data_IF_960701596290
#
_entry.id   IF_960701596290
#
_cell.length_a   1.000
_cell.length_b   1.000
_cell.length_c   1.000
_cell.angle_alpha   90.00
_cell.angle_beta   90.00
_cell.angle_gamma   90.00
#
_symmetry.space_group_name_H-M   'P 1'
#
loop_
_entity.id
_entity.type
_entity.pdbx_description
1 polymer ?
#
# COMPACT_ATOMS: atom_id res chain seq x y z
N UNK A 1 -4.49 4.50 -22.82
CA UNK A 1 -5.30 5.12 -23.56
C UNK A 1 -6.97 5.26 -22.77
N UNK A 2 -6.94 6.43 -22.22
CA UNK A 2 -7.39 7.97 -22.13
C UNK A 2 -8.29 8.48 -21.25
N UNK A 3 -7.69 8.88 -20.23
CA UNK A 3 -7.68 10.78 -20.12
C UNK A 3 -8.57 11.19 -20.35
N UNK A 4 -9.48 12.31 -19.86
CA UNK A 4 -9.21 13.24 -19.12
C UNK A 4 -10.04 13.77 -18.39
N UNK A 5 -9.80 14.77 -17.34
CA UNK A 5 -9.05 16.10 -16.55
C UNK A 5 -10.07 17.12 -17.24
N UNK A 6 -10.00 17.77 -15.84
CA UNK A 6 -9.89 19.26 -15.59
C UNK A 6 -11.57 19.75 -15.26
N UNK A 7 -12.05 20.30 -13.78
CA UNK A 7 -11.38 21.48 -13.36
C UNK A 7 -10.68 22.59 -14.52
N UNK A 8 -11.75 23.55 -14.77
CA UNK A 8 -11.20 24.74 -15.13
C UNK A 8 -12.82 25.73 -14.87
N UNK A 9 -12.15 27.10 -14.15
CA UNK A 9 -11.30 27.76 -14.36
C UNK A 9 -11.56 28.72 -13.10
N UNK A 10 -10.79 29.21 -12.33
CA UNK A 10 -10.47 30.41 -11.88
C UNK A 10 -8.81 31.11 -12.59
N UNK A 11 -9.95 31.90 -14.07
CA UNK A 11 -9.11 32.90 -14.59
C UNK A 11 -8.67 34.18 -14.08
N UNK A 12 -7.74 34.57 -13.55
CA UNK A 12 -6.28 35.11 -14.13
C UNK A 12 -6.88 36.79 -14.33
N UNK A 13 -6.21 37.56 -13.24
CA UNK A 13 -5.64 38.50 -13.95
C UNK A 13 -4.16 38.68 -13.60
N UNK A 14 -3.58 38.58 -14.89
CA UNK A 14 -2.48 38.84 -15.16
C UNK A 14 -1.63 40.45 -15.48
N UNK A 15 -0.82 40.56 -14.99
CA UNK A 15 0.63 41.35 -15.80
C UNK A 15 0.13 42.85 -15.33
N UNK A 16 1.04 43.85 -14.96
CA UNK A 16 1.98 44.74 -15.54
C UNK A 16 3.41 45.71 -14.67
N UNK A 17 4.22 45.24 -15.25
CA UNK A 17 5.32 45.93 -14.49
C UNK A 17 5.07 47.42 -14.90
N UNK A 18 6.01 48.33 -13.78
CA UNK A 18 6.37 49.69 -14.10
C UNK A 18 6.94 50.05 -12.98
N UNK A 19 8.18 50.50 -13.52
CA UNK A 19 8.91 51.64 -12.53
C UNK A 19 8.26 52.79 -11.89
N UNK A 20 8.64 53.18 -10.82
CA UNK A 20 9.49 54.39 -10.54
C UNK A 20 8.34 55.60 -9.89
N UNK A 21 8.43 56.32 -8.85
CA UNK A 21 8.75 57.50 -8.29
C UNK A 21 7.16 58.42 -8.96
N UNK A 22 7.12 59.56 -7.90
CA UNK A 22 6.92 60.55 -7.34
C UNK A 22 4.80 60.68 -7.37
N UNK A 23 5.00 60.92 -6.13
CA UNK A 23 4.12 62.10 -5.77
C UNK A 23 3.30 62.97 -6.86
N UNK A 24 1.87 63.16 -6.93
CA UNK A 24 1.11 64.31 -7.17
C UNK A 24 0.04 63.80 -7.09
N UNK A 25 -0.89 64.86 -5.83
CA UNK A 25 -2.30 64.64 -5.56
C UNK A 25 -3.03 65.23 -6.72
N UNK A 26 -4.44 65.04 -7.20
CA UNK A 26 -5.34 66.01 -6.10
C UNK A 26 -6.80 64.67 -6.22
N UNK A 27 -7.95 65.35 -6.45
CA UNK A 27 -8.91 65.99 -5.26
C UNK A 27 -9.85 65.48 -4.28
N UNK A 28 -10.02 65.51 -3.54
CA UNK A 28 -11.05 64.99 -2.27
C UNK A 28 -12.47 65.20 -2.20
N UNK A 29 -13.45 65.33 -3.38
CA UNK A 29 -14.48 65.68 -3.62
C UNK A 29 -15.94 64.95 -4.40
N UNK A 30 -15.18 63.95 -5.51
CA UNK A 30 -16.11 63.09 -6.32
C UNK A 30 -16.23 61.82 -5.41
N UNK A 31 -15.69 61.34 -4.55
CA UNK A 31 -15.31 59.61 -3.92
C UNK A 31 -16.49 59.52 -3.24
N UNK A 32 -17.32 60.32 -2.32
CA UNK A 32 -18.78 60.24 -1.56
C UNK A 32 -19.83 60.06 -1.81
N UNK A 33 -20.01 60.92 -2.98
CA UNK A 33 -21.14 60.94 -3.74
C UNK A 33 -21.45 59.80 -4.59
N UNK A 34 -20.24 59.42 -5.42
CA UNK A 34 -20.52 57.51 -5.89
C UNK A 34 -20.63 56.56 -5.11
N UNK A 35 -20.22 56.75 -3.88
CA UNK A 35 -20.12 55.67 -2.72
C UNK A 35 -21.54 55.39 -2.58
N UNK A 36 -22.23 56.48 -2.00
CA UNK A 36 -23.94 56.26 -1.66
C UNK A 36 -24.68 56.42 -2.44
N UNK A 37 -24.18 56.36 -4.00
CA UNK A 37 -25.33 55.92 -5.16
C UNK A 37 -25.29 54.55 -5.14
N UNK A 38 -23.86 54.02 -5.01
CA UNK A 38 -23.86 52.07 -5.25
C UNK A 38 -24.01 51.69 -4.12
N UNK A 39 -23.69 52.11 -2.71
CA UNK A 39 -24.27 51.59 -1.49
C UNK A 39 -26.22 51.76 -1.86
N UNK A 40 -26.72 52.29 -2.02
CA UNK A 40 -28.11 52.36 -2.19
C UNK A 40 -28.80 51.23 -3.08
N UNK A 41 -27.62 51.48 -4.30
CA UNK A 41 -28.19 50.16 -5.51
C UNK A 41 -27.68 48.80 -5.04
N UNK A 42 -26.27 48.44 -4.35
CA UNK A 42 -26.58 47.54 -4.03
C UNK A 42 -27.55 46.72 -2.92
N UNK A 43 -28.01 47.71 -2.13
CA UNK A 43 -29.02 47.21 -1.34
C UNK A 43 -30.51 46.93 -1.57
N UNK A 44 -30.75 47.43 -3.08
CA UNK A 44 -31.68 47.38 -3.85
C UNK A 44 -31.76 46.23 -4.71
N UNK A 45 -30.12 45.60 -5.08
CA UNK A 45 -30.38 44.55 -5.79
C UNK A 45 -30.46 43.20 -5.11
N UNK A 46 -29.62 43.72 -3.45
CA UNK A 46 -29.94 42.42 -2.57
C UNK A 46 -31.40 42.65 -2.07
N UNK A 47 -31.77 42.97 -1.58
CA UNK A 47 -33.38 43.10 -1.66
C UNK A 47 -34.44 42.16 -2.82
N UNK A 48 -34.02 42.99 -4.20
CA UNK A 48 -34.58 42.37 -5.08
C UNK A 48 -34.43 40.89 -5.18
N UNK A 49 -32.79 40.62 -5.25
CA UNK A 49 -32.45 39.08 -4.66
C UNK A 49 -33.06 38.38 -3.82
N UNK A 50 -33.23 38.69 -2.73
CA UNK A 50 -33.86 38.16 -1.60
C UNK A 50 -35.65 37.94 -1.95
N UNK A 51 -36.24 38.92 -2.43
CA UNK A 51 -37.40 38.93 -2.96
C UNK A 51 -37.68 37.47 -4.13
N UNK A 52 -36.67 37.37 -4.83
CA UNK A 52 -36.89 36.98 -5.85
C UNK A 52 -36.47 35.46 -5.54
N UNK A 53 -35.81 35.21 -4.44
CA UNK A 53 -35.89 33.85 -3.57
C UNK A 53 -36.84 33.60 -2.77
N UNK A 54 -37.78 34.42 -2.64
CA UNK A 54 -39.02 33.88 -1.84
C UNK A 54 -39.83 33.59 -2.84
N UNK A 55 -40.17 34.16 -3.86
CA UNK A 55 -40.71 33.53 -4.75
C UNK A 55 -40.84 32.77 -5.94
N UNK A 56 -39.12 32.20 -5.85
CA UNK A 56 -38.80 30.84 -6.07
C UNK A 56 -39.13 29.87 -5.11
N UNK A 57 -40.22 29.84 -4.45
CA UNK A 57 -40.33 28.39 -4.31
C UNK A 57 -39.20 27.50 -4.61
N UNK A 58 -38.59 26.51 -3.66
CA UNK A 58 -37.85 25.29 -3.40
C UNK A 58 -38.57 24.77 -4.76
N UNK A 59 -38.44 24.27 -6.34
CA UNK A 59 -38.47 23.59 -6.68
C UNK A 59 -38.40 22.28 -5.44
N UNK A 60 -39.10 21.42 -4.72
CA UNK A 60 -38.76 20.35 -3.80
C UNK A 60 -37.47 19.32 -5.11
N UNK A 61 -36.29 19.61 -4.76
CA UNK A 61 -35.97 18.52 -5.06
C UNK A 61 -36.66 17.94 -4.26
N UNK A 62 -37.04 16.66 -4.25
CA UNK A 62 -36.91 15.38 -3.94
C UNK A 62 -35.96 14.82 -4.14
N UNK A 63 -34.85 15.13 -3.26
CA UNK A 63 -33.94 13.95 -3.00
C UNK A 63 -34.59 13.13 -2.54
N UNK A 64 -34.54 11.92 -3.20
CA UNK A 64 -35.38 11.12 -3.01
C UNK A 64 -34.00 10.72 -1.36
N UNK A 65 -35.09 10.53 -0.14
CA UNK A 65 -34.33 10.28 0.85
C UNK A 65 -33.70 9.13 0.58
N UNK A 66 -31.62 8.90 0.55
CA UNK A 66 -31.21 7.80 0.36
C UNK A 66 -31.49 7.37 1.71
N UNK A 67 -32.66 6.76 2.68
CA UNK A 67 -32.73 5.89 3.41
C UNK A 67 -31.05 5.40 3.63
N UNK A 68 -30.79 5.87 4.85
CA UNK A 68 -29.39 5.44 5.10
C UNK A 68 -30.08 3.84 5.29
N UNK A 69 -28.94 3.40 4.79
CA UNK A 69 -28.94 1.63 5.03
C UNK A 69 -28.94 1.66 6.56
N UNK A 70 -29.64 1.30 7.10
CA UNK A 70 -29.66 0.22 8.05
C UNK A 70 -28.29 0.34 9.34
N UNK A 71 -27.84 1.10 10.07
CA UNK A 71 -26.57 0.63 10.50
C UNK A 71 -26.29 -0.75 10.51
N UNK A 72 -25.45 -1.06 9.59
CA UNK A 72 -25.28 -2.67 9.79
C UNK A 72 -25.14 -3.34 10.62
N UNK A 73 -26.18 -4.43 11.78
CA UNK A 73 -26.09 -5.04 13.19
C UNK A 73 -24.74 -5.40 12.69
N UNK A 74 -23.95 -5.25 14.00
CA UNK A 74 -23.07 -5.54 14.66
C UNK A 74 -22.80 -7.30 14.13
N UNK A 75 -21.84 -7.20 13.20
CA UNK A 75 -21.30 -8.53 12.41
C UNK A 75 -20.74 -9.13 13.60
N UNK A 76 -20.55 -9.58 14.38
CA UNK A 76 -20.19 -10.89 15.69
C UNK A 76 -19.67 -11.94 14.59
N UNK A 77 -18.39 -11.15 13.77
CA UNK A 77 -17.36 -11.63 13.04
C UNK A 77 -17.44 -13.40 14.21
N UNK A 78 -17.08 -14.43 14.03
CA UNK A 78 -17.51 -15.35 14.74
C UNK A 78 -15.71 -15.14 15.77
N UNK A 79 -15.82 -15.76 16.57
CA UNK A 79 -14.37 -15.14 17.54
C UNK A 79 -13.51 -16.53 17.18
N UNK A 80 -12.49 -15.89 16.31
CA UNK A 80 -11.55 -16.94 15.55
C UNK A 80 -10.65 -17.72 16.68
N UNK A 81 -11.16 -18.92 16.83
CA UNK A 81 -10.48 -19.40 17.78
C UNK A 81 -8.70 -19.08 17.88
N UNK A 82 -8.00 -18.45 18.82
CA UNK A 82 -6.60 -17.41 19.06
C UNK A 82 -6.50 -18.66 20.19
N UNK A 83 -4.82 -19.11 19.98
CA UNK A 83 -4.23 -19.94 21.29
C UNK A 83 -3.00 -18.58 21.11
N UNK A 84 -2.51 -18.88 22.58
CA UNK A 84 -0.86 -18.71 22.72
C UNK A 84 0.13 -18.85 22.24
N UNK A 85 0.55 -17.65 21.55
CA UNK A 85 1.98 -18.75 20.27
C UNK A 85 2.87 -19.09 21.22
N UNK A 86 3.42 -18.55 22.30
CA UNK A 86 4.67 -18.82 22.93
C UNK A 86 4.59 -20.18 23.40
N UNK A 87 3.32 -20.81 24.48
CA UNK A 87 3.52 -22.41 24.45
C UNK A 87 3.33 -22.77 22.54
N UNK A 88 2.81 -22.79 21.69
CA UNK A 88 2.93 -23.69 20.62
C UNK A 88 4.40 -23.80 20.37
N UNK A 89 5.15 -22.34 20.10
CA UNK A 89 6.52 -22.37 19.96
C UNK A 89 7.29 -23.14 20.61
N UNK A 90 7.00 -23.25 21.74
CA UNK A 90 8.01 -24.11 22.44
C UNK A 90 7.96 -26.06 22.25
N UNK A 91 6.53 -26.33 21.80
CA UNK A 91 6.27 -27.62 20.97
C UNK A 91 6.67 -28.16 20.22
N UNK A 92 6.96 -26.71 19.49
CA UNK A 92 7.67 -26.63 17.87
C UNK A 92 8.81 -26.95 18.30
N UNK A 93 9.44 -25.92 19.13
CA UNK A 93 11.20 -26.37 19.15
C UNK A 93 11.42 -27.44 19.90
N UNK A 94 10.99 -28.05 20.53
CA UNK A 94 10.86 -30.04 21.36
C UNK A 94 10.76 -30.66 20.10
N UNK A 95 10.02 -30.76 19.07
CA UNK A 95 9.99 -31.45 18.25
C UNK A 95 10.75 -31.24 16.90
N UNK A 96 11.07 -29.98 16.39
CA UNK A 96 11.66 -29.49 15.41
C UNK A 96 12.96 -29.72 15.46
N UNK A 97 13.56 -29.34 16.89
CA UNK A 97 15.22 -29.41 17.15
C UNK A 97 15.57 -27.77 17.13
N UNK A 98 14.58 -26.41 16.85
CA UNK A 98 14.75 -25.30 16.10
C UNK A 98 14.49 -24.58 17.22
N UNK A 99 15.10 -23.40 17.42
CA UNK A 99 14.98 -22.38 18.21
C UNK A 99 14.92 -20.86 17.54
N UNK A 100 13.47 -20.55 18.36
CA UNK A 100 12.63 -19.64 17.56
C UNK A 100 13.57 -18.03 18.57
N UNK A 101 13.49 -17.32 17.80
CA UNK A 101 13.75 -15.82 18.24
C UNK A 101 11.91 -15.03 18.21
N UNK A 102 11.60 -14.42 19.29
CA UNK A 102 10.55 -13.51 18.70
C UNK A 102 10.50 -12.12 19.12
N UNK A 103 10.08 -11.21 17.65
CA UNK A 103 10.20 -9.99 18.12
C UNK A 103 8.90 -9.46 19.19
N UNK A 104 9.08 -8.45 19.96
CA UNK A 104 8.31 -7.78 21.14
C UNK A 104 7.03 -7.50 20.04
N UNK A 105 7.51 -7.20 18.65
CA UNK A 105 6.04 -6.55 18.22
C UNK A 105 5.19 -8.08 17.63
N UNK A 106 5.46 -9.16 18.22
CA UNK A 106 4.43 -10.13 18.12
C UNK A 106 3.18 -10.14 18.89
N UNK A 107 2.04 -10.50 18.36
CA UNK A 107 0.76 -10.78 19.44
C UNK A 107 1.37 -12.03 20.24
N UNK A 108 0.61 -12.20 21.15
CA UNK A 108 0.46 -13.25 22.33
C UNK A 108 -0.02 -14.34 21.67
N UNK A 109 -1.77 -13.82 20.84
CA UNK A 109 -2.11 -14.88 20.27
C UNK A 109 -2.45 -14.73 19.05
N UNK A 110 -2.78 -15.84 18.28
CA UNK A 110 -2.08 -16.75 16.85
C UNK A 110 -3.33 -17.05 16.53
N UNK A 111 -4.41 -17.12 15.41
CA UNK A 111 -5.01 -17.85 14.81
C UNK A 111 -4.31 -19.30 14.04
N UNK A 112 -4.93 -20.14 14.68
CA UNK A 112 -4.63 -21.80 13.98
C UNK A 112 -5.33 -22.26 12.87
N UNK A 113 -6.50 -21.38 12.48
CA UNK A 113 -7.70 -21.88 11.70
C UNK A 113 -7.85 -23.13 12.31
N UNK A 114 -8.66 -24.41 11.28
CA UNK A 114 -9.01 -25.72 11.39
C UNK A 114 -7.74 -26.46 11.87
N UNK A 115 -6.35 -26.03 12.48
CA UNK A 115 -5.46 -26.98 12.55
C UNK A 115 -5.43 -27.17 14.08
N UNK A 116 -5.18 -28.39 14.82
CA UNK A 116 -5.30 -28.68 15.79
C UNK A 116 -3.78 -28.19 16.27
N UNK A 117 -3.73 -27.74 17.56
CA UNK A 117 -2.55 -27.25 18.12
C UNK A 117 -1.68 -28.23 18.40
N UNK A 118 -1.71 -29.40 18.91
CA UNK A 118 -0.56 -30.61 18.77
C UNK A 118 0.05 -30.89 17.80
N UNK A 119 -1.10 -30.70 16.58
CA UNK A 119 -0.30 -31.66 15.68
C UNK A 119 0.69 -30.36 14.47
N UNK A 120 0.69 -29.21 15.02
CA UNK A 120 1.87 -28.04 14.67
C UNK A 120 3.02 -28.96 14.23
N UNK A 121 3.04 -29.15 12.94
CA UNK A 121 5.13 -29.33 13.04
C UNK A 121 5.33 -27.63 12.29
N UNK A 122 6.63 -27.96 12.03
CA UNK A 122 7.53 -26.43 11.54
C UNK A 122 6.91 -25.99 10.45
N UNK A 123 6.96 -26.53 9.34
CA UNK A 123 6.64 -26.06 7.92
C UNK A 123 4.70 -25.57 8.29
N UNK A 124 4.27 -26.53 9.31
CA UNK A 124 2.85 -25.76 9.32
C UNK A 124 2.79 -24.13 10.47
N UNK A 125 3.62 -24.50 10.96
CA UNK A 125 3.54 -23.16 11.99
C UNK A 125 4.36 -22.28 11.11
N UNK A 126 4.88 -22.53 10.35
CA UNK A 126 5.34 -20.82 9.46
C UNK A 126 4.12 -20.46 8.33
N UNK A 127 3.54 -21.45 8.19
CA UNK A 127 2.01 -21.13 7.11
C UNK A 127 1.36 -20.51 8.27
N UNK A 128 1.05 -20.88 9.40
CA UNK A 128 0.31 -20.04 10.58
C UNK A 128 0.73 -18.82 10.37
N UNK A 129 2.05 -18.29 10.73
CA UNK A 129 2.59 -17.12 10.98
C UNK A 129 2.52 -16.21 9.99
N UNK A 130 2.67 -16.84 8.43
CA UNK A 130 2.29 -15.90 7.25
C UNK A 130 0.62 -15.88 7.49
N UNK A 131 -0.13 -16.21 7.59
CA UNK A 131 -2.00 -16.17 7.79
C UNK A 131 -1.81 -14.69 8.80
N UNK A 132 -1.02 -14.87 9.91
CA UNK A 132 -1.32 -13.89 10.84
C UNK A 132 -0.50 -12.73 10.71
N UNK A 133 0.22 -12.64 9.11
CA UNK A 133 1.18 -11.13 9.09
C UNK A 133 2.22 -11.36 9.60
N UNK A 134 2.80 -12.51 9.79
CA UNK A 134 4.32 -12.20 10.58
C UNK A 134 5.13 -13.28 9.46
N UNK A 135 6.55 -12.73 9.31
CA UNK A 135 7.17 -13.45 8.55
C UNK A 135 8.84 -14.19 9.47
N UNK A 136 9.12 -15.24 9.00
CA UNK A 136 10.24 -16.01 9.44
C UNK A 136 11.74 -15.94 9.20
N UNK A 137 12.58 -15.97 9.19
CA UNK A 137 13.86 -16.80 8.51
C UNK A 137 15.08 -17.09 9.53
N UNK A 138 16.32 -18.09 9.03
CA UNK A 138 16.83 -18.33 9.14
C UNK A 138 18.20 -17.47 9.56
N UNK A 139 18.58 -17.20 10.63
CA UNK A 139 19.85 -16.69 10.92
C UNK A 139 20.88 -17.08 12.13
N UNK A 140 22.17 -17.45 11.82
CA UNK A 140 23.22 -17.34 13.00
C UNK A 140 22.22 -18.80 13.68
N UNK A 141 22.14 -19.86 13.51
CA UNK A 141 21.06 -21.27 13.74
C UNK A 141 19.90 -20.84 14.59
N UNK A 142 19.16 -19.93 14.36
CA UNK A 142 17.93 -19.65 15.03
C UNK A 142 16.65 -18.88 14.20
N UNK A 143 15.73 -19.62 14.29
CA UNK A 143 13.89 -19.20 13.47
C UNK A 143 13.87 -17.82 14.04
N UNK A 144 13.98 -16.58 13.69
CA UNK A 144 14.08 -15.76 13.83
C UNK A 144 12.21 -14.97 13.39
N UNK A 145 11.58 -14.43 14.01
CA UNK A 145 10.47 -14.26 13.69
C UNK A 145 10.10 -12.89 13.83
N UNK A 146 9.19 -12.24 13.15
CA UNK A 146 9.38 -10.84 12.90
C UNK A 146 8.03 -10.02 12.11
N UNK A 147 7.69 -9.11 12.27
CA UNK A 147 6.85 -8.65 11.33
C UNK A 147 7.06 -8.71 9.69
N UNK A 148 5.50 -8.87 9.14
CA UNK A 148 6.06 -9.12 7.74
C UNK A 148 6.83 -8.21 6.94
N UNK A 149 6.24 -6.76 7.45
CA UNK A 149 6.45 -5.21 7.00
C UNK A 149 8.60 -4.87 7.20
N UNK A 150 9.24 -5.79 8.53
CA UNK A 150 10.64 -6.06 8.59
C UNK A 150 10.99 -6.56 7.62
N UNK A 151 10.58 -7.96 7.00
CA UNK A 151 11.59 -8.93 6.67
C UNK A 151 12.15 -8.46 5.38
N UNK A 152 11.88 -7.35 4.95
CA UNK A 152 12.80 -7.27 3.93
C UNK A 152 14.71 -7.12 3.98
N UNK A 153 14.80 -6.34 5.21
CA UNK A 153 16.29 -6.01 5.87
C UNK A 153 16.99 -7.64 6.14
N UNK A 154 16.07 -8.64 6.53
CA UNK A 154 16.74 -9.57 7.48
C UNK A 154 16.92 -10.89 6.52
N UNK A 155 16.26 -11.07 5.46
CA UNK A 155 16.00 -12.40 4.53
C UNK A 155 17.82 -13.15 4.01
N UNK A 156 17.84 -13.94 4.73
CA UNK A 156 19.27 -14.46 4.61
C UNK A 156 19.73 -15.05 2.96
N UNK A 157 20.82 -14.21 2.75
CA UNK A 157 20.92 -14.75 0.77
C UNK A 157 21.28 -16.52 0.57
N UNK A 158 20.44 -17.55 0.00
CA UNK A 158 20.70 -18.84 -0.13
C UNK A 158 21.13 -18.89 -1.50
N UNK A 159 22.01 -19.68 -2.05
CA UNK A 159 21.99 -19.71 -3.60
C UNK A 159 21.79 -21.31 -4.31
N UNK A 160 21.70 -21.64 -3.50
CA UNK A 160 21.18 -23.42 -3.78
C UNK A 160 19.83 -23.76 -3.11
N UNK A 161 19.19 -24.82 -4.21
CA UNK A 161 17.98 -25.40 -4.03
C UNK A 161 18.14 -26.48 -2.67
N UNK A 162 17.60 -26.29 -1.93
CA UNK A 162 17.77 -27.25 -0.47
C UNK A 162 16.17 -27.61 -0.20
N UNK A 163 15.88 -29.09 -0.49
CA UNK A 163 14.45 -29.65 -0.64
C UNK A 163 14.33 -29.40 1.15
N UNK A 164 15.29 -29.55 2.22
CA UNK A 164 14.92 -29.40 3.90
C UNK A 164 14.46 -28.11 4.30
N UNK A 165 15.00 -26.43 3.11
CA UNK A 165 14.11 -25.53 3.83
C UNK A 165 12.81 -25.54 3.94
N UNK A 166 11.85 -25.10 4.61
CA UNK A 166 10.48 -24.91 4.27
C UNK A 166 9.81 -23.99 3.31
N UNK A 167 9.10 -23.86 2.83
CA UNK A 167 8.23 -23.17 1.99
C UNK A 167 7.81 -21.50 2.02
N UNK A 168 7.59 -21.27 3.52
CA UNK A 168 7.60 -20.39 3.74
C UNK A 168 8.75 -19.57 4.63
N UNK A 169 9.52 -19.76 4.49
CA UNK A 169 10.79 -19.42 5.00
C UNK A 169 10.77 -18.38 4.19
N UNK A 170 11.18 -16.73 4.53
CA UNK A 170 11.77 -15.97 3.73
C UNK A 170 13.72 -15.92 3.51
N UNK A 171 14.02 -16.34 2.11
CA UNK A 171 15.35 -16.07 1.35
C UNK A 171 15.58 -14.99 0.40
N UNK A 172 16.63 -14.75 0.18
CA UNK A 172 17.51 -14.41 -0.87
C UNK A 172 17.99 -14.89 -1.72
N UNK A 173 17.72 -15.03 -3.02
CA UNK A 173 18.14 -15.56 -4.21
C UNK A 173 18.80 -14.99 -5.33
N UNK A 174 20.37 -14.39 -6.10
CA UNK A 174 20.71 -13.87 -7.15
C UNK A 174 20.39 -14.84 -8.08
N UNK A 175 19.87 -14.43 -8.97
CA UNK A 175 19.48 -15.24 -10.72
C UNK A 175 20.38 -14.32 -11.72
N UNK A 176 21.07 -15.34 -12.22
CA UNK A 176 22.37 -14.76 -13.60
C UNK A 176 21.24 -15.16 -14.50
N UNK A 177 21.06 -13.95 -15.26
CA UNK A 177 20.14 -14.30 -16.87
C UNK A 177 21.33 -14.31 -17.93
N UNK A 178 21.17 -15.05 -18.90
CA UNK A 178 21.77 -15.19 -20.28
C UNK A 178 21.39 -14.73 -21.48
N UNK A 179 20.79 -14.83 -22.09
CA UNK A 179 20.11 -14.34 -23.65
C UNK A 179 18.65 -13.19 -23.02
N UNK A 180 18.30 -13.08 -22.11
CA UNK A 180 17.31 -11.84 -21.72
C UNK A 180 17.90 -10.84 -20.78
N UNK A 181 17.76 -9.88 -21.00
CA UNK A 181 18.30 -9.10 -20.02
C UNK A 181 17.42 -8.41 -18.80
N UNK A 182 18.13 -8.71 -17.56
CA UNK A 182 17.43 -8.91 -16.23
C UNK A 182 16.45 -7.90 -15.95
N UNK A 183 16.40 -6.59 -16.36
CA UNK A 183 16.21 -5.43 -16.24
C UNK A 183 14.36 -5.66 -16.73
N UNK A 184 14.09 -6.25 -18.47
CA UNK A 184 13.48 -6.97 -19.12
C UNK A 184 12.37 -7.81 -17.89
N UNK A 185 12.77 -8.70 -16.99
CA UNK A 185 11.79 -9.44 -16.48
C UNK A 185 11.34 -8.90 -15.09
N UNK A 186 11.86 -7.60 -14.71
CA UNK A 186 11.02 -7.13 -13.39
C UNK A 186 9.62 -6.74 -13.65
N UNK A 187 9.35 -6.35 -14.49
CA UNK A 187 7.66 -5.95 -15.27
C UNK A 187 7.11 -6.90 -15.10
N UNK A 188 7.27 -7.87 -15.18
CA UNK A 188 6.66 -9.45 -16.01
C UNK A 188 6.70 -9.86 -14.57
N UNK A 189 7.72 -9.90 -13.73
CA UNK A 189 7.61 -11.05 -12.57
C UNK A 189 7.13 -10.37 -11.31
N UNK A 190 6.92 -8.53 -11.03
CA UNK A 190 6.44 -7.82 -9.85
C UNK A 190 4.90 -8.36 -9.62
N UNK A 191 4.40 -8.14 -10.47
CA UNK A 191 2.72 -9.22 -10.56
C UNK A 191 2.73 -9.96 -9.03
N UNK A 192 3.33 -11.14 -8.95
CA UNK A 192 3.83 -12.17 -8.68
C UNK A 192 4.22 -12.47 -7.35
N UNK A 193 4.51 -11.03 -6.88
CA UNK A 193 5.49 -10.61 -5.45
C UNK A 193 4.47 -10.48 -4.33
N UNK A 194 4.51 -10.70 -3.12
CA UNK A 194 3.83 -9.77 -2.04
C UNK A 194 4.17 -8.44 -1.94
N UNK A 195 3.48 -7.57 -1.18
CA UNK A 195 4.09 -7.11 -0.67
C UNK A 195 5.33 -6.61 -0.15
N UNK A 196 5.79 -7.86 1.09
CA UNK A 196 6.72 -7.39 1.49
C UNK A 196 8.24 -8.40 1.01
N UNK A 197 7.91 -8.72 -0.67
CA UNK A 197 8.57 -8.98 -0.93
C UNK A 197 9.53 -8.60 -2.10
N UNK A 198 11.00 -8.36 -2.15
CA UNK A 198 11.71 -7.47 -2.91
C UNK A 198 12.42 -8.39 -4.20
N UNK A 199 12.04 -7.27 -5.36
CA UNK A 199 13.17 -7.65 -6.79
C UNK A 199 13.15 -6.04 -7.21
N UNK A 200 14.74 -6.75 -7.70
CA UNK A 200 15.56 -5.99 -8.30
C UNK A 200 16.36 -6.72 -9.31
N UNK A 201 16.53 -5.67 -10.33
CA UNK A 201 17.63 -5.67 -11.38
C UNK A 201 18.98 -5.08 -11.40
N UNK A 202 20.00 -5.82 -11.55
CA UNK A 202 21.46 -4.64 -12.06
C UNK A 202 21.66 -5.59 -13.24
N UNK A 203 21.34 -4.10 -14.14
CA UNK A 203 21.81 -4.11 -15.38
C UNK A 203 23.24 -5.17 -15.91
N UNK A 204 24.04 -4.42 -15.10
CA UNK A 204 25.60 -4.47 -16.04
C UNK A 204 25.78 -5.27 -15.54
N UNK A 205 25.45 -6.34 -14.89
CA UNK A 205 25.80 -7.56 -14.66
C UNK A 205 24.34 -8.44 -14.66
N UNK A 206 23.79 -8.32 -15.43
CA UNK A 206 22.43 -9.34 -15.81
C UNK A 206 21.92 -9.58 -14.48
N UNK A 207 21.95 -9.82 -13.43
CA UNK A 207 21.17 -10.07 -12.21
C UNK A 207 19.97 -9.92 -11.72
N UNK A 208 19.40 -10.87 -11.29
CA UNK A 208 18.43 -10.21 -11.08
C UNK A 208 18.18 -10.96 -9.13
N UNK A 209 18.20 -9.87 -8.26
CA UNK A 209 18.19 -10.36 -6.85
C UNK A 209 16.17 -10.24 -6.50
N UNK A 210 16.25 -11.45 -6.17
CA UNK A 210 14.84 -11.44 -5.63
C UNK A 210 14.77 -12.19 -4.22
N UNK A 211 13.74 -11.84 -3.19
CA UNK A 211 13.84 -11.48 -2.03
C UNK A 211 12.26 -12.59 -1.81
N UNK A 212 11.79 -13.53 -1.76
CA UNK A 212 10.36 -13.91 -1.03
C UNK A 212 10.27 -15.30 -0.46
N UNK A 213 9.49 -15.54 0.09
CA UNK A 213 9.52 -16.90 0.73
C UNK A 213 10.20 -17.99 -0.10
N UNK A 214 10.54 -19.13 0.21
CA UNK A 214 11.29 -20.00 -0.77
C UNK A 214 10.67 -20.97 -1.52
N UNK A 215 9.55 -21.30 -1.73
CA UNK A 215 8.32 -21.48 -2.49
C UNK A 215 8.10 -20.52 -3.63
N UNK A 216 7.99 -19.26 -3.51
CA UNK A 216 8.17 -18.27 -4.69
C UNK A 216 9.11 -18.06 -5.53
N UNK A 217 10.40 -17.94 -4.65
CA UNK A 217 11.33 -17.81 -5.26
C UNK A 217 11.90 -19.49 -5.95
N UNK A 218 11.19 -20.37 -5.79
CA UNK A 218 11.73 -21.10 -6.58
C UNK A 218 10.77 -21.38 -7.94
N UNK A 219 9.34 -20.89 -7.76
CA UNK A 219 8.69 -20.34 -8.82
C UNK A 219 9.27 -19.77 -9.92
N UNK A 220 9.51 -18.29 -9.48
CA UNK A 220 10.18 -17.16 -10.15
C UNK A 220 11.58 -17.84 -10.73
N UNK A 221 12.60 -18.92 -10.05
CA UNK A 221 13.73 -18.97 -10.55
C UNK A 221 13.20 -20.33 -12.03
N UNK A 222 12.18 -20.89 -12.01
CA UNK A 222 11.66 -21.88 -13.02
C UNK A 222 11.06 -20.72 -13.83
N UNK A 223 10.17 -20.00 -14.14
CA UNK A 223 9.98 -18.82 -15.06
C UNK A 223 11.57 -18.22 -15.21
N UNK A 224 11.76 -17.72 -14.67
CA UNK A 224 13.05 -16.64 -15.23
C UNK A 224 14.16 -17.80 -16.07
N UNK A 225 14.38 -19.38 -15.50
CA UNK A 225 14.47 -20.35 -16.84
C UNK A 225 14.32 -20.59 -17.57
N UNK A 226 12.60 -20.73 -17.76
CA UNK A 226 11.73 -21.28 -18.77
C UNK A 226 12.02 -20.09 -20.01
N UNK A 227 12.10 -18.47 -19.51
CA UNK A 227 12.06 -17.37 -20.34
C UNK A 227 13.17 -17.13 -20.70
N UNK A 228 14.77 -17.38 -20.10
CA UNK A 228 15.74 -17.31 -20.93
C UNK A 228 16.26 -18.28 -21.56
N UNK A 229 15.40 -18.45 -22.89
CA UNK A 229 15.99 -19.76 -23.69
C UNK A 229 16.45 -18.67 -25.27
N UNK A 230 17.73 -19.32 -25.93
CA UNK A 230 18.07 -18.83 -26.68
C UNK A 230 17.03 -18.55 -27.91
N UNK A 231 17.66 -17.58 -28.84
CA UNK A 231 16.85 -17.22 -29.82
C UNK A 231 16.93 -18.47 -30.69
N UNK A 232 15.48 -18.75 -31.23
CA UNK A 232 15.98 -20.03 -32.28
C UNK A 232 16.35 -19.38 -33.62
N UNK A 233 17.10 -19.76 -33.89
CA UNK A 233 17.62 -19.69 -35.27
C UNK A 233 17.33 -20.28 -36.44
#
# INVERSE_FOLDING_TARGET
MHSRKLVAALAAVLLTLGNGVAAQAPPAQQGEQNQRGQAAEIERLRRELEMARQQQGQPLLVVPSMQQPPPAAPRVDPELPMVELAPLLQRVERASGKRFLVDRRLGSRIYLGNVDANDVTYPVLLAILRANGFAAFESEGYVNVIPDAAIRFHAPVRQTDDASIPPDLYVTRVLTTVNIGAAQLVPILRPMMPQAAHLAAHGDSNKLIVMDRYENVQRITEIVRSLDVPPRN
#
